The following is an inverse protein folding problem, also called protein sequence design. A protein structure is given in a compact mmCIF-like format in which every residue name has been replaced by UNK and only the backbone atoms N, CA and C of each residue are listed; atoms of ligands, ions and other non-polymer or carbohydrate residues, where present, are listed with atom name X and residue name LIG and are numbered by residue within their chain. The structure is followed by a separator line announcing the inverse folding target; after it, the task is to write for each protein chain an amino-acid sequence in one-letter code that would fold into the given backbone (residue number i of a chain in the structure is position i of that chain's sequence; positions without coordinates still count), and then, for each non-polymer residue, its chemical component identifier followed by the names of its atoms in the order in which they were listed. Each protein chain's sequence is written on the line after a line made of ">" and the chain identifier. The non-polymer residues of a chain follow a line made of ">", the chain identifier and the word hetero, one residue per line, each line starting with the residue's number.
data_IF_740987420275
#
_entry.id   IF_740987420275
#
_cell.length_a   1.000
_cell.length_b   1.000
_cell.length_c   1.000
_cell.angle_alpha   90.00
_cell.angle_beta   90.00
_cell.angle_gamma   90.00
#
_symmetry.space_group_name_H-M   'P 1'
#
loop_
_entity.id
_entity.type
_entity.pdbx_description
1 polymer ?
#
# COMPACT_ATOMS: atom_id res chain seq x y z
N UNK A 1 -17.15 4.55 -0.12
CA UNK A 1 -16.90 5.79 -1.23
C UNK A 1 -15.74 4.96 -1.69
N UNK A 2 -15.43 5.50 -3.39
CA UNK A 2 -14.21 5.05 -3.99
C UNK A 2 -13.11 6.13 -4.34
N UNK A 3 -12.04 6.26 -4.35
CA UNK A 3 -11.16 7.46 -5.28
C UNK A 3 -11.00 7.28 -6.07
N UNK A 4 -10.94 7.99 -7.05
CA UNK A 4 -10.32 8.43 -8.61
C UNK A 4 -8.83 8.30 -8.77
N UNK A 5 -7.77 8.06 -7.35
CA UNK A 5 -6.52 8.43 -6.91
C UNK A 5 -6.09 6.85 -6.68
N UNK A 6 -5.16 6.57 -7.18
CA UNK A 6 -4.85 5.19 -6.50
C UNK A 6 -3.49 5.50 -6.22
N UNK A 7 -2.42 4.35 -5.12
CA UNK A 7 -1.17 4.28 -4.58
C UNK A 7 -0.47 2.88 -5.54
N UNK A 8 0.64 2.73 -6.06
CA UNK A 8 1.16 1.91 -7.14
C UNK A 8 2.12 1.36 -6.08
N UNK A 9 2.02 0.39 -5.21
CA UNK A 9 2.42 -0.50 -4.09
C UNK A 9 3.67 -1.18 -4.68
N UNK A 10 3.94 -1.07 -6.20
CA UNK A 10 5.43 -1.02 -6.32
C UNK A 10 6.76 -0.57 -5.15
N UNK A 11 6.50 1.21 -4.77
CA UNK A 11 6.64 2.11 -4.25
C UNK A 11 6.76 1.22 -2.69
N UNK A 12 6.30 0.02 -2.31
CA UNK A 12 6.38 -0.74 -1.00
C UNK A 12 7.47 -2.31 -1.36
N UNK A 13 7.96 -2.70 -2.43
CA UNK A 13 8.56 -4.08 -2.47
C UNK A 13 9.70 -3.86 -2.11
N UNK A 14 10.61 -2.86 -1.74
CA UNK A 14 11.78 -2.48 -1.09
C UNK A 14 11.93 -1.82 0.70
N UNK A 15 10.61 -1.59 1.18
CA UNK A 15 10.66 -0.73 2.47
C UNK A 15 10.43 -2.02 4.15
N UNK A 16 10.89 -1.19 4.73
CA UNK A 16 10.77 -1.86 5.95
C UNK A 16 9.17 -2.08 6.24
N UNK A 17 8.25 -3.18 7.00
CA UNK A 17 6.90 -3.19 7.30
C UNK A 17 6.31 -1.99 7.94
N UNK A 18 7.11 -1.05 8.70
CA UNK A 18 7.02 0.30 9.37
C UNK A 18 6.52 1.33 8.88
N UNK A 19 7.93 1.35 7.77
CA UNK A 19 7.39 2.18 6.35
C UNK A 19 5.86 1.75 5.70
N UNK A 20 5.89 0.50 5.34
CA UNK A 20 4.63 0.65 4.45
C UNK A 20 3.63 1.19 5.30
N UNK A 21 3.19 0.45 6.81
CA UNK A 21 2.00 0.77 7.32
C UNK A 21 1.98 2.57 7.33
N UNK A 22 3.02 3.19 7.83
CA UNK A 22 3.10 4.76 8.00
C UNK A 22 2.52 5.33 6.66
N UNK A 23 2.70 4.51 5.28
CA UNK A 23 2.46 4.76 3.98
C UNK A 23 0.87 4.75 3.64
N UNK A 24 0.43 3.57 4.15
CA UNK A 24 -1.16 2.89 3.93
C UNK A 24 -1.76 3.70 4.57
N UNK A 25 -1.47 4.10 6.49
CA UNK A 25 -2.17 4.71 7.19
C UNK A 25 -2.34 6.20 6.40
N UNK A 26 -1.34 6.79 5.95
CA UNK A 26 -0.99 8.67 5.47
C UNK A 26 -1.98 8.31 3.85
N UNK A 27 -2.73 7.42 3.60
CA UNK A 27 -2.86 6.95 1.90
C UNK A 27 -4.45 7.11 2.61
N UNK A 28 -5.05 6.79 3.63
CA UNK A 28 -6.32 6.52 3.86
C UNK A 28 -6.62 8.17 5.17
N UNK A 29 -5.71 8.40 5.44
CA UNK A 29 -6.27 9.68 5.67
C UNK A 29 -6.71 10.32 4.87
N UNK A 30 -5.99 10.48 3.90
CA UNK A 30 -6.24 11.35 2.75
C UNK A 30 -7.26 10.82 1.44
N UNK A 31 -8.04 9.26 2.08
CA UNK A 31 -8.82 8.87 1.50
C UNK A 31 -8.46 7.80 0.33
N UNK A 32 -7.06 8.10 -0.02
CA UNK A 32 -6.96 7.17 -1.04
C UNK A 32 -6.95 5.53 -0.63
N UNK A 33 -7.82 5.09 -1.24
CA UNK A 33 -8.21 3.59 -0.60
C UNK A 33 -8.22 2.64 -1.83
N UNK A 34 -7.73 2.81 -3.22
CA UNK A 34 -7.23 2.09 -4.02
C UNK A 34 -5.69 1.52 -3.72
N UNK A 35 -5.50 0.44 -3.70
CA UNK A 35 -3.88 0.16 -3.89
C UNK A 35 -3.82 -0.75 -5.53
N UNK A 36 -2.98 -0.66 -6.22
CA UNK A 36 -2.74 -1.50 -7.47
C UNK A 36 -1.05 -2.20 -7.14
N UNK A 37 -0.98 -3.90 -7.05
CA UNK A 37 -0.20 -4.66 -6.67
C UNK A 37 0.01 -5.86 -7.60
N UNK A 38 1.00 -6.20 -7.60
CA UNK A 38 1.32 -7.53 -8.54
C UNK A 38 2.69 -8.21 -8.29
N UNK A 39 2.25 -9.85 -8.48
CA UNK A 39 3.03 -10.79 -7.73
C UNK A 39 4.93 -10.39 -8.25
N UNK A 40 4.86 -9.21 -8.91
CA UNK A 40 6.50 -8.57 -9.43
C UNK A 40 6.95 -7.70 -8.70
N UNK A 41 6.30 -7.24 -7.97
CA UNK A 41 6.77 -5.78 -7.12
C UNK A 41 6.96 -5.83 -5.96
N UNK A 42 8.06 -7.10 -5.71
CA UNK A 42 8.81 -7.48 -4.67
C UNK A 42 8.20 -7.92 -3.67
N UNK A 43 8.47 -7.47 -1.96
CA UNK A 43 7.45 -7.79 -1.06
C UNK A 43 6.18 -7.03 -1.09
N UNK A 44 5.78 -6.30 -1.99
CA UNK A 44 4.58 -5.20 -1.63
C UNK A 44 3.33 -5.94 -1.08
N UNK A 45 3.23 -7.21 -1.83
CA UNK A 45 1.83 -7.93 -1.16
C UNK A 45 2.08 -8.39 0.55
N UNK A 46 2.97 -8.71 0.26
CA UNK A 46 3.83 -9.24 2.11
C UNK A 46 3.68 -7.79 3.07
N UNK A 47 3.89 -6.82 2.10
CA UNK A 47 3.62 -5.75 3.25
C UNK A 47 2.18 -4.92 3.71
N UNK A 48 1.05 -5.20 2.20
CA UNK A 48 -0.08 -4.69 2.34
C UNK A 48 -0.80 -5.64 3.54
N UNK A 49 -0.87 -6.92 2.98
CA UNK A 49 -1.36 -7.92 4.27
C UNK A 49 -1.78 -7.78 5.60
N UNK A 50 -0.27 -7.38 5.99
CA UNK A 50 -0.26 -6.78 7.45
C UNK A 50 -1.28 -5.82 8.09
N UNK A 51 -1.63 -4.76 7.07
CA UNK A 51 -2.15 -3.95 7.25
C UNK A 51 -3.90 -3.82 6.80
N UNK A 52 -3.97 -4.90 6.61
CA UNK A 52 -5.56 -5.52 5.93
C UNK A 52 -6.38 -6.33 7.20
N UNK A 53 -5.19 -6.65 8.15
CA UNK A 53 -6.38 -7.88 8.85
C UNK A 53 -6.94 -6.88 10.00
#
# INVERSE_FOLDING_TARGET
>A
MSTVTLFGAAALGNVTQAEADRTLDLLLEYGINHIDTAASYGDAEERIGPWMA
#
